data_IF_450370727421
#
_entry.id   IF_450370727421
#
_cell.length_a   1.000
_cell.length_b   1.000
_cell.length_c   1.000
_cell.angle_alpha   90.00
_cell.angle_beta   90.00
_cell.angle_gamma   90.00
#
_symmetry.space_group_name_H-M   'P 1'
#
loop_
_entity.id
_entity.type
_entity.pdbx_description
1 polymer ?
#
# COMPACT_ATOMS: atom_id res chain seq x y z
N UNK A 1 -11.08 10.65 -8.55
CA UNK A 1 -9.53 10.03 -7.26
C UNK A 1 -10.64 9.59 -6.17
N UNK A 2 -10.46 8.40 -5.95
CA UNK A 2 -11.28 7.22 -5.17
C UNK A 2 -10.63 6.79 -4.10
N UNK A 3 -10.79 6.96 -2.77
CA UNK A 3 -10.33 6.82 -1.13
C UNK A 3 -10.63 5.30 -0.88
N UNK A 4 -9.78 3.97 -1.20
CA UNK A 4 -10.36 2.50 -0.59
C UNK A 4 -9.46 2.42 0.31
N UNK A 5 -9.95 1.85 1.15
CA UNK A 5 -9.48 1.01 2.36
C UNK A 5 -8.77 0.18 1.95
N UNK A 6 -7.23 -0.18 2.15
CA UNK A 6 -6.68 -1.49 1.92
C UNK A 6 -4.72 -0.92 1.75
N UNK A 7 -3.96 -1.69 1.75
CA UNK A 7 -2.34 -1.61 1.57
C UNK A 7 -2.47 -1.79 0.28
N UNK A 8 -1.92 -1.24 -0.50
CA UNK A 8 -0.63 -1.52 -1.71
C UNK A 8 0.28 -1.64 -1.55
N UNK A 9 0.82 -2.41 -2.93
CA UNK A 9 2.06 -2.99 -2.67
C UNK A 9 2.39 -3.12 -4.40
N UNK A 10 3.18 -2.63 -4.93
CA UNK A 10 4.13 -2.72 -6.22
C UNK A 10 4.88 -4.58 -6.15
N UNK A 11 4.79 -5.07 -6.94
CA UNK A 11 5.91 -5.91 -6.83
C UNK A 11 5.59 -6.24 -8.37
N UNK A 12 7.10 -6.50 -9.20
CA UNK A 12 7.22 -7.66 -10.49
C UNK A 12 6.55 -6.93 -11.36
N UNK A 13 6.41 -5.23 -11.65
CA UNK A 13 5.75 -4.51 -12.20
C UNK A 13 4.17 -4.66 -12.74
N UNK A 14 3.87 -5.51 -11.20
CA UNK A 14 2.52 -5.48 -10.87
C UNK A 14 1.73 -4.71 -9.69
N UNK A 15 0.86 -4.00 -9.32
CA UNK A 15 0.17 -3.19 -8.47
C UNK A 15 -0.81 -3.99 -7.71
N UNK A 16 -1.02 -4.52 -6.60
CA UNK A 16 -1.55 -5.29 -6.06
C UNK A 16 -2.14 -4.43 -4.65
N UNK A 17 -3.47 -4.32 -5.01
CA UNK A 17 -4.55 -3.78 -3.68
C UNK A 17 -4.99 -4.65 -2.43
N UNK A 18 -4.52 -4.90 -1.38
CA UNK A 18 -4.70 -5.97 -0.36
C UNK A 18 -5.87 -5.23 0.24
N UNK A 19 -7.08 -6.26 0.62
CA UNK A 19 -8.56 -5.92 1.34
C UNK A 19 -9.06 -6.62 1.77
N UNK A 20 -9.45 -6.58 3.13
CA UNK A 20 -10.37 -7.53 4.28
C UNK A 20 -10.64 -6.92 4.85
N UNK A 21 -11.10 -7.55 5.87
CA UNK A 21 -11.58 -7.55 7.70
C UNK A 21 -10.38 -6.98 8.55
N UNK A 22 -10.25 -5.84 9.23
CA UNK A 22 -9.72 -5.21 10.06
C UNK A 22 -9.06 -6.77 10.96
N UNK A 23 -7.41 -6.63 11.30
CA UNK A 23 -7.12 -7.99 11.99
C UNK A 23 -7.07 -8.98 10.77
N UNK A 24 -7.28 -8.98 9.61
CA UNK A 24 -7.34 -10.44 8.59
C UNK A 24 -5.74 -10.54 8.22
N UNK A 25 -4.53 -9.87 8.54
CA UNK A 25 -3.52 -10.18 8.09
C UNK A 25 -2.75 -9.04 6.91
N UNK A 26 -3.96 -8.25 6.58
CA UNK A 26 -2.95 -7.98 5.41
C UNK A 26 -1.95 -6.89 5.34
N UNK A 27 -1.66 -6.42 6.55
CA UNK A 27 -0.15 -5.62 6.78
C UNK A 27 0.73 -6.68 6.71
N UNK A 28 0.12 -7.71 7.59
CA UNK A 28 1.69 -8.42 7.44
C UNK A 28 1.91 -9.50 6.07
N UNK A 29 1.25 -9.51 5.40
CA UNK A 29 1.34 -10.43 4.05
C UNK A 29 1.75 -8.72 3.31
N UNK A 30 1.51 -7.24 3.59
CA UNK A 30 2.16 -6.85 2.59
C UNK A 30 3.72 -6.36 2.54
N UNK A 31 3.99 -6.59 4.41
CA UNK A 31 5.39 -6.66 4.80
C UNK A 31 6.16 -7.87 4.34
N UNK A 32 5.62 -9.03 3.74
CA UNK A 32 6.52 -9.99 3.15
C UNK A 32 6.72 -9.90 1.80
N UNK A 33 5.41 -9.42 1.32
CA UNK A 33 5.72 -8.51 -0.16
C UNK A 33 6.90 -7.70 -0.46
N UNK A 34 7.27 -6.68 0.17
CA UNK A 34 7.80 -5.73 0.23
C UNK A 34 9.68 -6.54 0.77
N UNK A 35 9.33 -7.20 1.47
CA UNK A 35 10.25 -7.79 2.17
C UNK A 35 11.08 -9.01 0.98
N UNK A 36 10.03 -9.80 0.42
CA UNK A 36 10.42 -9.85 -0.98
C UNK A 36 10.64 -9.62 -1.96
N UNK A 37 10.80 -8.13 -2.05
CA UNK A 37 11.71 -6.95 -3.06
C UNK A 37 10.52 -6.34 -3.86
N UNK A 38 8.44 -6.00 -3.07
CA UNK A 38 8.20 -5.33 -3.04
C UNK A 38 8.19 -3.62 -2.78
N UNK A 39 7.76 -3.16 -3.22
CA UNK A 39 7.72 -1.48 -2.89
C UNK A 39 6.19 -0.85 -2.39
N UNK A 40 5.97 -0.47 -1.16
CA UNK A 40 5.16 0.03 -0.60
C UNK A 40 4.26 1.25 -1.25
N UNK A 41 3.23 1.21 -2.04
CA UNK A 41 2.28 2.30 -2.66
C UNK A 41 1.96 3.14 -1.67
N UNK A 42 0.58 2.53 -0.88
CA UNK A 42 0.01 3.00 0.57
C UNK A 42 -0.06 1.90 1.63
N UNK A 43 -0.40 2.05 2.72
CA UNK A 43 -1.20 1.59 3.71
C UNK A 43 -2.46 2.12 4.58
N UNK A 44 -3.04 1.34 4.98
CA UNK A 44 -4.11 1.79 5.28
C UNK A 44 -5.31 2.45 4.39
N UNK A 45 -4.94 3.36 3.46
CA UNK A 45 -5.94 3.88 2.99
C UNK A 45 -4.90 4.49 1.42
N UNK A 46 -5.65 3.58 0.52
CA UNK A 46 -5.16 3.94 -1.23
C UNK A 46 -5.76 4.74 -1.45
N UNK A 47 -5.14 6.09 -2.06
CA UNK A 47 -6.01 6.81 -3.52
C UNK A 47 -6.00 6.16 -4.73
N UNK A 48 -7.28 6.08 -5.45
CA UNK A 48 -6.83 5.21 -7.08
C UNK A 48 -8.01 6.13 -7.85
N UNK A 49 -6.96 6.14 -8.58
CA UNK A 49 -7.73 7.42 -10.21
C UNK A 49 -7.50 6.17 -11.23
N UNK A 50 -8.03 6.73 -12.76
CA UNK A 50 -7.52 6.37 -13.83
C UNK A 50 -7.49 7.49 -14.77
N UNK A 51 -6.07 7.20 -14.96
CA UNK A 51 -5.15 7.89 -15.48
C UNK A 51 -5.42 7.35 -17.20
N UNK A 52 -5.71 8.16 -18.12
CA UNK A 52 -6.29 7.08 -19.33
C UNK A 52 -6.79 5.78 -18.97
N UNK A 53 -5.84 4.92 -20.25
CA UNK A 53 -6.06 3.67 -19.93
C UNK A 53 -5.77 2.60 -18.68
N UNK A 54 -4.98 3.68 -17.53
CA UNK A 54 -4.11 3.01 -16.56
C UNK A 54 -5.07 3.24 -15.15
N UNK A 55 -5.14 2.33 -14.20
CA UNK A 55 -5.70 2.91 -12.88
C UNK A 55 -4.21 2.81 -12.13
N UNK A 56 -3.97 4.23 -11.63
CA UNK A 56 -2.70 4.59 -10.58
C UNK A 56 -3.65 4.86 -9.33
N UNK A 57 -2.27 4.04 -8.51
CA UNK A 57 -2.78 3.68 -6.92
C UNK A 57 -1.64 4.61 -5.84
N UNK A 58 -1.77 5.75 -5.20
CA UNK A 58 -1.01 6.87 -4.63
C UNK A 58 -1.52 6.54 -2.97
N UNK A 59 -0.47 7.17 -2.11
CA UNK A 59 -0.97 7.22 -0.86
C UNK A 59 -1.49 8.89 -0.67
N UNK A 60 -2.54 9.14 -0.19
CA UNK A 60 -2.99 10.21 0.93
C UNK A 60 -1.49 10.81 1.34
N UNK A 61 -0.99 12.30 0.44
CA UNK A 61 0.04 12.61 1.57
C UNK A 61 0.09 13.22 3.27
N UNK A 62 -0.57 12.83 3.69
CA UNK A 62 -0.34 12.75 5.24
C UNK A 62 0.35 11.21 5.79
N UNK A 63 0.12 10.23 5.03
CA UNK A 63 0.64 9.10 5.32
C UNK A 63 1.62 8.34 4.37
N UNK A 64 1.46 9.14 3.48
CA UNK A 64 2.46 8.68 2.44
C UNK A 64 4.23 8.58 3.24
N UNK A 65 4.44 7.08 2.83
CA UNK A 65 5.72 7.06 3.24
C UNK A 65 6.26 6.17 4.46
N UNK A 66 4.68 5.45 5.40
CA UNK A 66 4.52 5.33 6.69
C UNK A 66 3.72 3.82 6.48
N UNK A 67 4.19 3.17 7.41
CA UNK A 67 3.00 1.84 7.53
C UNK A 67 3.35 1.42 9.16
N UNK A 68 1.81 1.04 9.39
CA UNK A 68 1.71 0.56 10.91
C UNK A 68 1.84 -0.77 10.88
N UNK A 69 3.33 -1.02 11.90
CA UNK A 69 3.63 -2.41 11.76
C UNK A 69 2.79 -2.81 13.62
N UNK A 70 2.09 -3.42 13.68
CA UNK A 70 1.37 -4.31 15.26
C UNK A 70 3.01 -4.57 15.74
N UNK A 71 2.87 -3.66 17.12
CA UNK A 71 3.93 -4.01 18.25
C UNK A 71 4.89 -3.61 17.73
N UNK A 72 4.92 -2.39 16.71
CA UNK A 72 6.90 -1.93 16.21
C UNK A 72 6.21 -0.90 16.47
N UNK A 73 5.38 -0.23 15.68
CA UNK A 73 4.82 1.14 15.78
C UNK A 73 4.26 1.83 14.34
N UNK A 74 4.60 3.11 13.81
CA UNK A 74 4.34 3.35 12.47
C UNK A 74 5.97 3.37 11.85
N UNK A 75 6.47 3.08 10.51
CA UNK A 75 7.85 2.82 10.72
C UNK A 75 7.67 3.81 9.05
N UNK A 76 8.98 4.37 8.91
CA UNK A 76 9.02 4.68 7.23
C UNK A 76 9.66 3.99 6.83
N UNK A 77 8.83 3.87 5.62
CA UNK A 77 9.26 3.03 4.45
C UNK A 77 9.34 3.36 3.07
N UNK A 78 10.16 3.01 2.11
CA UNK A 78 11.05 3.30 0.59
C UNK A 78 9.41 2.92 0.67
N UNK A 79 9.45 3.75 -0.71
CA UNK A 79 7.80 4.11 -1.50
C UNK A 79 8.20 4.04 -2.66
N UNK A 80 7.08 3.45 -3.84
CA UNK A 80 7.12 3.64 -5.08
C UNK A 80 5.60 4.79 -4.82
N UNK A 81 5.49 5.37 -5.97
CA UNK A 81 4.44 6.02 -6.98
C UNK A 81 4.26 5.30 -8.47
N UNK A 82 2.79 4.44 -8.35
CA UNK A 82 2.57 3.72 -8.97
C UNK A 82 1.36 3.73 -9.71
#
# INVERSE_FOLDING_TARGET
>A
MTLIHGTCVALNGVTVLLRGPSGSGKSDLALRLIDGGGRLVADDQTLVEIQGERLVATAPETIAGKMEVRGVGVLAVEMEKS
#
